data_IF_951483655994
#
_entry.id   IF_951483655994
#
_cell.length_a   1.000
_cell.length_b   1.000
_cell.length_c   1.000
_cell.angle_alpha   90.00
_cell.angle_beta   90.00
_cell.angle_gamma   90.00
#
_symmetry.space_group_name_H-M   'P 1'
#
loop_
_entity.id
_entity.type
_entity.pdbx_description
1 polymer ?
#
# COMPACT_ATOMS: atom_id res chain seq x y z
N UNK A 1 8.63 -10.22 18.01
CA UNK A 1 8.26 -8.69 17.05
C UNK A 1 8.03 -9.11 15.87
N UNK A 2 9.01 -10.08 15.19
CA UNK A 2 8.83 -10.63 13.73
C UNK A 2 7.71 -11.47 13.80
N UNK A 3 6.70 -12.01 14.84
CA UNK A 3 5.79 -12.79 14.03
C UNK A 3 4.69 -11.66 14.67
N UNK A 4 4.22 -10.63 15.36
CA UNK A 4 4.14 -9.26 15.14
C UNK A 4 4.00 -8.65 13.73
N UNK A 5 5.24 -8.46 13.32
CA UNK A 5 5.11 -8.30 11.91
C UNK A 5 4.45 -8.69 10.87
N UNK A 6 4.58 -9.85 10.53
CA UNK A 6 4.01 -11.20 10.00
C UNK A 6 2.74 -10.87 9.67
N UNK A 7 1.97 -11.16 10.92
CA UNK A 7 0.42 -10.86 11.48
C UNK A 7 -0.13 -9.76 10.76
N UNK A 8 0.69 -8.26 11.24
CA UNK A 8 -0.02 -7.05 10.25
C UNK A 8 0.60 -7.16 9.08
N UNK A 9 1.70 -7.76 8.65
CA UNK A 9 1.93 -7.88 7.11
C UNK A 9 0.44 -8.61 6.21
N UNK A 10 -0.35 -9.27 6.39
CA UNK A 10 -1.05 -10.52 6.41
C UNK A 10 -2.61 -9.47 6.06
N UNK A 11 -2.56 -8.56 6.39
CA UNK A 11 -3.83 -7.40 6.78
C UNK A 11 -3.50 -6.09 6.12
N UNK A 12 -2.24 -5.90 5.22
CA UNK A 12 -2.06 -5.05 4.14
C UNK A 12 -3.33 -4.91 3.33
N UNK A 13 -3.71 -4.02 2.74
CA UNK A 13 -4.72 -3.46 1.56
C UNK A 13 -6.27 -3.73 2.21
N UNK A 14 -6.36 -3.99 3.69
CA UNK A 14 -7.61 -3.96 4.20
C UNK A 14 -7.71 -3.05 5.06
N UNK A 15 -6.91 -2.74 6.32
CA UNK A 15 -6.92 -2.05 6.96
C UNK A 15 -7.05 -0.64 6.77
N UNK A 16 -6.77 0.07 5.66
CA UNK A 16 -7.23 1.38 5.69
C UNK A 16 -8.11 1.86 6.14
N UNK A 17 -8.26 3.41 6.38
CA UNK A 17 -7.06 4.16 6.84
C UNK A 17 -6.24 4.31 7.66
N UNK A 18 -6.48 2.80 8.14
CA UNK A 18 -5.55 2.99 9.49
C UNK A 18 -4.72 1.90 9.35
N UNK A 19 -3.45 2.25 9.75
CA UNK A 19 -2.59 1.03 9.82
C UNK A 19 -2.30 -0.55 10.13
N UNK A 20 -1.56 -1.24 9.49
CA UNK A 20 -2.07 -2.63 9.61
C UNK A 20 -0.99 -3.02 10.60
N UNK A 21 -0.97 -2.84 12.01
CA UNK A 21 -0.50 -3.17 13.11
C UNK A 21 -0.91 -4.67 13.10
N UNK A 22 0.15 -5.54 13.54
CA UNK A 22 0.41 -6.82 14.25
C UNK A 22 0.56 -6.81 16.14
N UNK A 23 0.12 -7.08 16.89
CA UNK A 23 0.04 -7.61 18.24
C UNK A 23 0.46 -9.18 18.88
N UNK A 24 1.27 -9.39 19.41
CA UNK A 24 1.61 -11.01 20.50
C UNK A 24 1.19 -10.43 21.69
N UNK A 25 0.48 -10.96 22.77
CA UNK A 25 0.77 -11.16 24.02
C UNK A 25 1.77 -12.33 24.17
N UNK A 26 2.67 -12.29 24.85
CA UNK A 26 3.46 -13.50 25.44
C UNK A 26 3.66 -12.97 26.62
N UNK A 27 2.97 -14.80 27.58
CA UNK A 27 3.45 -14.55 29.14
C UNK A 27 4.30 -15.67 29.90
N UNK A 28 5.36 -15.09 30.48
CA UNK A 28 6.45 -16.15 31.00
C UNK A 28 5.92 -17.30 31.83
N UNK A 29 6.00 -18.39 31.93
CA UNK A 29 5.60 -19.71 32.67
C UNK A 29 7.08 -20.26 32.64
N UNK A 30 6.69 -21.39 34.06
CA UNK A 30 7.57 -22.28 34.38
C UNK A 30 8.62 -22.93 33.06
N UNK A 31 7.72 -22.80 32.30
CA UNK A 31 8.08 -23.65 31.18
C UNK A 31 8.86 -23.00 29.95
N UNK A 32 8.75 -21.73 30.46
CA UNK A 32 9.29 -20.71 29.34
C UNK A 32 7.71 -20.06 29.13
N UNK A 33 8.34 -19.12 27.90
CA UNK A 33 7.41 -17.83 27.19
C UNK A 33 6.66 -18.66 26.27
N UNK A 34 4.78 -18.14 26.50
CA UNK A 34 3.72 -18.88 25.69
C UNK A 34 3.05 -17.90 25.22
N UNK A 35 2.63 -17.98 24.04
CA UNK A 35 1.46 -16.81 23.24
C UNK A 35 0.72 -17.15 23.68
N UNK A 36 0.17 -15.97 24.47
CA UNK A 36 -1.28 -15.87 25.05
C UNK A 36 -2.71 -15.50 24.43
N UNK A 37 -2.12 -14.44 22.96
CA UNK A 37 -3.04 -13.40 22.41
C UNK A 37 -1.78 -12.93 21.43
N UNK A 38 -2.94 -13.23 20.05
CA UNK A 38 -2.18 -12.85 18.81
C UNK A 38 -3.62 -11.76 18.28
N UNK A 39 -2.74 -10.79 17.94
CA UNK A 39 -4.06 -9.63 16.74
C UNK A 39 -3.23 -8.92 15.72
N UNK A 40 -3.81 -8.59 15.01
CA UNK A 40 -3.76 -7.74 13.98
C UNK A 40 -5.10 -6.65 13.76
N UNK A 41 -4.37 -5.24 13.01
CA UNK A 41 -6.12 -4.79 12.75
C UNK A 41 -6.59 -5.09 11.72
N UNK A 42 -8.33 -4.98 12.23
CA UNK A 42 -9.03 -5.88 11.28
C UNK A 42 -9.40 -4.99 10.06
N UNK A 43 -10.38 -5.47 9.19
CA UNK A 43 -11.25 -4.91 8.08
C UNK A 43 -11.56 -3.67 8.41
N UNK A 44 -11.79 -2.38 7.56
CA UNK A 44 -11.95 -1.16 7.85
C UNK A 44 -11.11 -0.33 9.25
N UNK A 45 -9.93 -1.33 9.47
CA UNK A 45 -9.23 0.09 10.42
C UNK A 45 -9.16 -0.25 11.65
N UNK A 46 -10.53 -0.99 12.88
CA UNK A 46 -10.95 -1.49 13.61
C UNK A 46 -11.33 -2.87 13.74
N UNK A 47 -11.27 -3.43 14.90
CA UNK A 47 -10.43 -2.98 16.24
C UNK A 47 -8.78 -3.29 15.87
N UNK A 48 -8.21 -2.52 16.51
CA UNK A 48 -6.96 -2.71 16.84
C UNK A 48 -6.55 -4.02 17.33
N UNK A 49 -4.99 -3.77 16.41
CA UNK A 49 -4.23 -5.35 16.80
C UNK A 49 -4.39 -5.63 18.36
N UNK A 50 -3.52 -4.42 18.90
CA UNK A 50 -3.75 -4.93 20.69
C UNK A 50 -5.36 -5.47 21.19
N UNK A 51 -6.24 -4.63 20.85
CA UNK A 51 -7.47 -4.81 21.26
C UNK A 51 -7.59 -6.66 20.75
N UNK A 52 -7.37 -6.77 19.56
CA UNK A 52 -8.05 -8.14 19.38
C UNK A 52 -7.02 -9.18 19.88
N UNK A 53 -5.52 -8.77 20.37
CA UNK A 53 -4.85 -10.13 21.09
C UNK A 53 -5.12 -10.14 22.93
N UNK A 54 -5.32 -8.74 22.81
CA UNK A 54 -5.98 -8.61 24.61
C UNK A 54 -7.08 -9.77 24.67
N UNK A 55 -8.44 -9.39 23.74
CA UNK A 55 -9.88 -10.11 23.77
C UNK A 55 -9.62 -11.83 23.67
N UNK A 56 -8.20 -12.23 22.68
CA UNK A 56 -7.93 -13.47 22.31
C UNK A 56 -7.26 -14.06 23.75
N UNK A 57 -6.19 -13.66 24.70
CA UNK A 57 -5.39 -13.32 26.19
C UNK A 57 -6.41 -13.64 27.07
N UNK A 58 -7.20 -12.88 27.17
CA UNK A 58 -8.07 -12.56 28.13
C UNK A 58 -7.30 -12.63 29.51
N UNK A 59 -8.16 -13.36 30.62
CA UNK A 59 -6.70 -13.16 32.12
C UNK A 59 -5.75 -13.35 31.92
N UNK A 60 -5.15 -14.50 30.75
CA UNK A 60 -4.02 -14.55 30.44
C UNK A 60 -3.05 -13.51 29.92
N UNK A 61 -3.55 -12.18 29.74
CA UNK A 61 -2.71 -10.83 29.54
C UNK A 61 -2.32 -10.17 30.76
N UNK A 62 -2.88 -10.50 31.71
CA UNK A 62 -2.25 -10.10 33.02
C UNK A 62 -0.71 -10.14 33.07
N UNK A 63 0.16 -9.97 33.72
CA UNK A 63 1.73 -10.41 33.81
C UNK A 63 2.26 -10.07 32.25
N UNK A 64 1.53 -10.55 31.42
CA UNK A 64 2.16 -10.50 29.93
C UNK A 64 3.09 -9.37 29.46
N UNK A 65 3.80 -9.88 28.50
CA UNK A 65 4.74 -8.65 27.30
C UNK A 65 4.20 -8.48 26.32
N UNK A 66 3.31 -7.84 26.27
CA UNK A 66 2.83 -7.43 24.75
C UNK A 66 4.27 -7.05 23.41
N UNK A 67 4.19 -7.42 22.16
CA UNK A 67 4.98 -7.22 21.49
C UNK A 67 4.23 -6.62 20.08
N UNK A 68 4.37 -5.43 19.63
CA UNK A 68 3.25 -4.28 18.94
C UNK A 68 4.06 -3.72 17.74
N UNK A 69 3.93 -3.93 16.66
CA UNK A 69 4.60 -3.35 15.41
C UNK A 69 4.48 -2.25 15.61
N UNK A 70 4.00 -0.83 16.06
CA UNK A 70 4.05 0.25 16.20
C UNK A 70 3.26 0.90 17.32
N UNK A 71 3.44 2.04 18.16
CA UNK A 71 3.22 2.44 19.43
C UNK A 71 1.32 2.10 19.55
N UNK A 72 1.11 1.84 20.85
CA UNK A 72 -0.29 1.79 21.02
C UNK A 72 -0.90 2.89 21.01
N UNK A 73 -2.03 3.70 19.91
CA UNK A 73 -2.79 4.45 20.23
C UNK A 73 -3.34 5.21 21.63
N UNK A 74 -2.86 6.61 21.93
CA UNK A 74 -2.91 7.15 23.22
C UNK A 74 -4.03 8.26 23.24
N UNK A 75 -4.55 8.45 22.03
CA UNK A 75 -5.90 9.39 21.38
C UNK A 75 -7.31 8.79 21.91
N UNK A 76 -8.27 9.62 22.35
CA UNK A 76 -9.85 8.95 22.04
C UNK A 76 -10.34 8.87 20.90
N UNK A 77 -10.70 8.05 20.38
CA UNK A 77 -11.13 7.73 18.95
C UNK A 77 -12.00 7.13 19.14
N UNK A 78 -12.84 6.49 18.32
CA UNK A 78 -14.39 5.97 17.99
C UNK A 78 -14.42 4.70 19.26
N UNK A 79 -13.37 4.00 19.32
CA UNK A 79 -12.86 3.06 20.54
C UNK A 79 -12.21 3.80 21.76
N UNK A 80 -11.81 3.50 22.96
CA UNK A 80 -10.59 3.85 23.88
C UNK A 80 -9.26 3.71 23.35
N UNK A 81 -8.46 4.01 23.98
CA UNK A 81 -7.10 4.24 23.72
C UNK A 81 -6.27 2.59 23.89
N UNK A 82 -5.39 2.15 22.93
CA UNK A 82 -4.63 1.13 22.72
C UNK A 82 -4.24 1.05 24.49
N UNK A 83 -3.49 2.16 24.61
CA UNK A 83 -2.45 2.23 25.59
C UNK A 83 -3.32 1.76 26.97
N UNK A 84 -4.80 2.36 27.64
CA UNK A 84 -5.52 2.28 28.53
C UNK A 84 -5.74 0.63 28.46
N UNK A 85 -6.16 -0.02 26.94
CA UNK A 85 -6.77 -1.22 27.03
C UNK A 85 -5.96 -2.00 27.80
N UNK A 86 -4.37 -1.83 27.63
CA UNK A 86 -3.01 -2.59 28.10
C UNK A 86 -3.21 -2.30 29.39
N UNK A 87 -3.35 -0.81 29.89
CA UNK A 87 -3.16 -0.58 31.09
C UNK A 87 -4.00 -1.59 32.06
N UNK A 88 -5.36 -1.25 31.83
CA UNK A 88 -6.40 -2.26 32.19
C UNK A 88 -6.33 -3.85 32.50
N UNK A 89 -5.74 -4.47 31.32
CA UNK A 89 -5.31 -6.06 31.05
C UNK A 89 -4.53 -6.03 31.97
N UNK A 90 -3.51 -4.93 33.05
CA UNK A 90 -2.50 -5.47 33.61
C UNK A 90 -1.28 -6.19 32.99
N UNK A 91 -1.17 -5.87 31.76
CA UNK A 91 0.25 -5.69 31.02
C UNK A 91 1.18 -5.46 31.74
N UNK A 92 2.53 -6.30 32.09
CA UNK A 92 3.57 -5.91 32.88
C UNK A 92 4.46 -5.30 31.74
N UNK A 93 4.54 -5.37 30.66
CA UNK A 93 5.67 -5.02 29.46
C UNK A 93 5.09 -4.73 27.87
N UNK A 94 5.72 -3.69 27.82
CA UNK A 94 5.54 -3.19 26.31
C UNK A 94 6.64 -3.23 25.34
N UNK A 95 7.06 -4.12 24.13
CA UNK A 95 7.98 -4.00 23.49
C UNK A 95 7.22 -3.23 22.08
N UNK A 96 7.40 -2.09 21.60
CA UNK A 96 7.11 -1.66 20.82
C UNK A 96 8.28 -1.54 19.64
N UNK A 97 7.58 -1.86 17.94
CA UNK A 97 9.28 -1.38 16.94
C UNK A 97 9.11 -0.52 16.72
N UNK A 98 8.61 0.87 16.50
CA UNK A 98 8.65 1.82 16.42
C UNK A 98 7.49 2.43 16.40
N UNK A 99 7.80 3.83 17.28
CA UNK A 99 7.28 5.25 17.27
C UNK A 99 6.24 5.97 16.53
N UNK A 100 5.17 6.19 17.00
CA UNK A 100 4.10 6.75 15.73
C UNK A 100 4.87 7.93 15.22
N UNK A 101 4.59 8.30 13.95
CA UNK A 101 5.27 9.20 13.21
C UNK A 101 4.55 10.61 13.39
N UNK A 102 2.96 10.68 13.91
CA UNK A 102 2.37 11.75 13.67
C UNK A 102 2.91 12.24 15.45
N UNK A 103 3.45 13.94 14.70
CA UNK A 103 3.92 14.33 16.11
C UNK A 103 2.56 14.84 17.04
N UNK A 104 1.60 14.70 16.96
CA UNK A 104 0.66 14.73 17.91
C UNK A 104 0.27 13.41 18.71
N UNK A 105 0.63 12.61 18.38
CA UNK A 105 0.62 10.87 18.63
C UNK A 105 1.93 10.49 19.34
N UNK A 106 2.70 11.05 18.42
CA UNK A 106 4.63 10.18 18.91
C UNK A 106 4.76 10.52 20.57
N UNK A 107 5.16 9.48 20.97
CA UNK A 107 5.46 9.07 22.30
C UNK A 107 4.39 9.18 23.22
N UNK A 108 3.42 9.72 23.19
CA UNK A 108 2.04 9.72 24.20
C UNK A 108 1.82 8.63 24.80
N UNK A 109 1.62 7.52 23.86
CA UNK A 109 0.95 5.90 23.80
C UNK A 109 2.05 5.27 25.23
N UNK A 110 3.59 5.46 24.33
CA UNK A 110 4.68 5.00 25.52
C UNK A 110 4.83 5.68 26.79
N UNK A 111 4.78 7.43 26.52
CA UNK A 111 4.52 7.47 28.16
C UNK A 111 3.38 7.77 29.01
N UNK A 112 2.40 6.71 28.50
CA UNK A 112 0.97 6.81 29.02
C UNK A 112 1.03 5.30 29.82
N UNK A 113 1.56 4.30 29.50
CA UNK A 113 2.18 3.17 29.62
C UNK A 113 2.87 3.29 30.89
N UNK A 114 4.37 4.06 30.31
CA UNK A 114 5.31 4.56 31.75
C UNK A 114 4.72 4.99 32.85
N UNK A 115 4.10 6.04 32.79
CA UNK A 115 3.14 6.24 33.52
C UNK A 115 2.68 5.78 34.83
N UNK A 116 1.92 4.63 34.29
CA UNK A 116 1.42 3.28 34.79
C UNK A 116 2.11 2.20 35.23
N UNK A 117 3.23 2.04 35.31
CA UNK A 117 4.32 1.45 35.47
C UNK A 117 4.28 0.03 35.31
N UNK A 118 4.13 0.20 33.44
CA UNK A 118 4.10 -0.37 32.59
C UNK A 118 5.76 -0.47 31.78
N UNK A 119 6.73 -1.31 31.98
CA UNK A 119 8.19 -0.93 31.31
C UNK A 119 7.97 -1.36 29.81
N UNK A 120 8.41 -0.04 29.34
CA UNK A 120 8.66 0.25 27.74
C UNK A 120 9.80 -0.02 27.13
N UNK A 121 9.87 -0.62 25.88
CA UNK A 121 11.30 -1.05 25.39
C UNK A 121 10.60 -0.32 23.94
N UNK A 122 11.69 0.37 23.26
CA UNK A 122 11.05 0.97 22.02
C UNK A 122 12.34 0.61 20.85
N UNK A 123 12.07 0.34 19.66
CA UNK A 123 13.22 -0.17 18.53
C UNK A 123 13.50 -1.10 17.99
N UNK A 124 12.94 -2.82 18.51
CA UNK A 124 12.91 -4.01 17.94
C UNK A 124 12.36 -4.13 16.28
N UNK A 125 13.32 -4.64 15.96
CA UNK A 125 12.80 -4.77 14.57
C UNK A 125 12.57 -3.22 13.81
N UNK A 126 12.87 -1.82 14.28
CA UNK A 126 12.22 -0.84 13.53
C UNK A 126 12.45 -0.56 12.60
N UNK A 127 13.59 -1.30 11.62
CA UNK A 127 14.22 -1.29 9.75
C UNK A 127 12.86 -1.93 9.21
N UNK A 128 12.80 -2.98 9.92
CA UNK A 128 11.27 -3.65 8.96
C UNK A 128 9.95 -3.30 9.47
N UNK A 129 9.48 -2.38 11.02
CA UNK A 129 8.39 -2.10 10.49
C UNK A 129 8.09 -0.42 10.04
N UNK A 130 9.79 -0.03 10.08
CA UNK A 130 9.18 1.32 8.99
C UNK A 130 8.63 0.95 7.18
N UNK A 131 9.40 -0.14 6.74
CA UNK A 131 8.76 -1.13 5.52
C UNK A 131 7.24 -1.57 5.45
N UNK A 132 7.20 -2.00 7.17
CA UNK A 132 5.73 -2.74 7.16
C UNK A 132 4.59 -1.15 7.61
N UNK A 133 4.86 0.05 7.82
CA UNK A 133 4.14 0.92 7.92
C UNK A 133 4.46 2.02 7.14
N UNK A 134 5.11 1.57 5.86
CA UNK A 134 5.89 2.82 5.18
C UNK A 134 4.55 3.64 4.69
N UNK A 135 2.79 3.33 4.15
CA UNK A 135 1.84 3.88 3.96
C UNK A 135 1.53 4.94 4.50
N UNK A 136 1.44 4.31 6.30
CA UNK A 136 1.38 5.28 6.71
C UNK A 136 1.99 6.29 7.44
N UNK A 137 2.93 6.39 7.37
CA UNK A 137 4.56 7.36 7.47
C UNK A 137 4.20 8.48 6.34
N UNK A 138 4.13 7.63 5.20
CA UNK A 138 4.56 8.42 3.86
C UNK A 138 2.54 9.41 4.14
N UNK A 139 1.95 9.35 4.23
CA UNK A 139 0.06 9.82 4.61
C UNK A 139 0.74 10.77 5.49
N UNK A 140 1.26 10.36 6.93
CA UNK A 140 1.18 10.89 7.86
C UNK A 140 2.32 12.26 7.79
N UNK A 141 3.41 12.24 7.38
CA UNK A 141 4.68 12.82 6.96
C UNK A 141 4.04 13.90 5.73
N UNK A 142 4.14 13.48 4.69
CA UNK A 142 3.66 13.82 3.21
C UNK A 142 2.54 14.20 2.64
N UNK A 143 1.28 13.92 3.46
CA UNK A 143 -0.19 14.13 3.09
C UNK A 143 -0.20 13.13 1.63
N UNK A 144 0.59 12.22 1.78
CA UNK A 144 -0.03 11.02 -0.13
C UNK A 144 0.58 9.88 0.27
N UNK A 145 -0.22 8.83 -0.50
CA UNK A 145 -0.15 7.52 0.06
C UNK A 145 1.39 7.54 -0.41
N UNK A 146 2.03 5.88 -0.31
CA UNK A 146 3.05 5.69 -0.68
C UNK A 146 2.68 4.68 -1.88
N UNK A 147 3.78 4.86 -3.09
CA UNK A 147 3.86 4.50 -4.11
C UNK A 147 4.42 3.41 -4.35
N UNK A 148 4.21 2.17 -4.67
CA UNK A 148 5.02 1.14 -5.39
C UNK A 148 4.71 1.38 -6.46
N UNK A 149 6.13 1.67 -7.30
CA UNK A 149 5.86 1.13 -9.00
C UNK A 149 5.96 -0.20 -9.16
N UNK A 150 5.35 -0.76 -10.29
CA UNK A 150 5.70 -2.05 -10.63
C UNK A 150 5.41 -1.54 -11.97
N UNK A 151 6.98 -2.44 -13.00
CA UNK A 151 6.97 -2.54 -14.31
C UNK A 151 7.38 -3.77 -14.62
N UNK A 152 7.04 -4.29 -15.49
CA UNK A 152 7.26 -5.39 -16.34
C UNK A 152 8.62 -5.20 -17.62
N UNK A 153 9.17 -5.77 -17.77
CA UNK A 153 10.16 -5.64 -19.23
C UNK A 153 10.95 -6.83 -19.82
N UNK A 154 10.84 -7.11 -20.90
CA UNK A 154 11.83 -8.27 -21.51
C UNK A 154 13.56 -7.66 -21.41
N UNK A 155 14.10 -8.88 -21.98
CA UNK A 155 15.29 -9.31 -21.19
C UNK A 155 16.26 -7.60 -21.92
N UNK A 156 15.59 -7.45 -23.38
CA UNK A 156 16.01 -5.91 -23.88
C UNK A 156 15.53 -4.99 -23.25
N UNK A 157 14.58 -4.74 -22.46
CA UNK A 157 14.24 -3.50 -21.57
C UNK A 157 13.31 -2.69 -22.33
N UNK A 158 12.14 -3.60 -22.82
CA UNK A 158 11.31 -2.70 -23.48
C UNK A 158 9.93 -3.29 -22.75
N UNK A 159 8.73 -2.29 -22.53
CA UNK A 159 7.59 -2.62 -22.03
C UNK A 159 6.05 -2.95 -22.63
N UNK A 160 6.75 -2.08 -24.08
CA UNK A 160 5.86 -3.05 -25.06
C UNK A 160 6.51 -2.39 -26.25
N UNK A 161 5.54 -3.45 -27.42
CA UNK A 161 5.58 -3.48 -29.01
C UNK A 161 5.60 -1.83 -29.37
N UNK A 162 6.23 -1.50 -30.32
CA UNK A 162 5.79 -0.40 -30.97
C UNK A 162 4.47 -0.37 -32.04
N UNK A 163 3.21 0.02 -31.92
CA UNK A 163 2.05 -0.39 -32.18
C UNK A 163 1.69 -2.18 -32.64
N UNK A 164 2.00 -2.38 -31.48
CA UNK A 164 1.62 -4.05 -31.31
C UNK A 164 0.34 -4.07 -30.47
N UNK A 165 0.04 -5.56 -30.15
CA UNK A 165 -0.49 -6.12 -29.25
C UNK A 165 -0.20 -5.85 -28.30
N UNK A 166 -0.94 -6.10 -26.93
CA UNK A 166 -0.51 -6.49 -25.18
C UNK A 166 0.71 -7.31 -25.33
N UNK A 167 2.33 -7.36 -24.84
CA UNK A 167 3.01 -8.08 -24.95
C UNK A 167 2.90 -8.96 -23.05
N UNK A 168 2.87 -10.31 -23.75
CA UNK A 168 2.96 -11.16 -22.26
C UNK A 168 4.35 -11.20 -22.03
N UNK A 169 4.75 -10.19 -21.33
CA UNK A 169 6.26 -10.52 -20.54
C UNK A 169 6.38 -11.81 -19.71
N UNK A 170 5.77 -11.75 -18.51
CA UNK A 170 5.62 -12.78 -17.14
C UNK A 170 5.11 -13.97 -17.72
N UNK A 171 5.85 -14.94 -16.42
CA UNK A 171 4.62 -15.97 -16.76
C UNK A 171 4.25 -16.05 -15.36
N UNK A 172 3.21 -17.88 -14.95
CA UNK A 172 2.27 -17.60 -13.99
C UNK A 172 2.75 -17.57 -12.25
N UNK A 173 4.33 -17.80 -12.45
CA UNK A 173 4.83 -17.49 -11.04
C UNK A 173 4.96 -15.81 -10.61
N UNK A 174 5.43 -15.13 -11.37
CA UNK A 174 5.54 -13.93 -11.82
C UNK A 174 4.05 -13.27 -11.45
N UNK A 175 3.05 -13.90 -12.33
CA UNK A 175 1.65 -13.24 -11.78
C UNK A 175 1.25 -13.18 -10.68
N UNK A 176 1.33 -14.50 -9.93
CA UNK A 176 0.88 -15.04 -8.88
C UNK A 176 1.31 -13.97 -7.90
N UNK A 177 2.57 -13.38 -7.63
CA UNK A 177 3.19 -12.42 -6.69
C UNK A 177 2.94 -11.31 -7.48
N UNK A 178 2.94 -10.56 -8.51
CA UNK A 178 1.52 -9.60 -8.44
C UNK A 178 0.69 -9.28 -8.02
N UNK A 179 0.09 -10.40 -8.48
CA UNK A 179 -1.16 -10.40 -7.87
C UNK A 179 -1.14 -10.40 -6.19
N UNK A 180 -0.64 -11.12 -5.59
CA UNK A 180 -0.41 -10.54 -4.00
C UNK A 180 0.07 -9.40 -4.61
N UNK A 181 1.05 -8.71 -4.52
CA UNK A 181 1.14 -7.03 -4.51
C UNK A 181 -0.04 -6.30 -4.56
N UNK A 182 -1.18 -6.64 -5.07
CA UNK A 182 -2.33 -6.18 -5.30
C UNK A 182 -3.35 -6.29 -4.43
N UNK A 183 -2.97 -7.51 -3.78
CA UNK A 183 -3.98 -8.05 -2.71
C UNK A 183 -3.25 -7.04 -1.36
N UNK A 184 -2.24 -6.72 -1.31
CA UNK A 184 -1.29 -5.60 -0.18
C UNK A 184 -1.51 -4.08 -0.69
N UNK A 185 -2.31 -3.76 -1.55
CA UNK A 185 -2.21 -2.10 -1.99
C UNK A 185 -3.96 -1.99 -1.49
N UNK A 186 -3.92 -0.23 -1.14
CA UNK A 186 -5.06 -0.17 -0.47
C UNK A 186 -6.07 0.38 -2.11
N UNK A 187 -5.43 0.63 -3.03
CA UNK A 187 -5.59 1.03 -4.71
C UNK A 187 -4.42 0.43 -5.31
N UNK A 188 -5.32 0.08 -6.96
CA UNK A 188 -4.16 -0.08 -7.65
C UNK A 188 -4.08 0.97 -9.04
N UNK A 189 -3.30 1.78 -9.25
CA UNK A 189 -2.63 2.89 -10.46
C UNK A 189 -2.49 2.80 -11.54
N UNK A 190 -3.39 3.29 -12.74
CA UNK A 190 -2.73 3.21 -14.03
C UNK A 190 -3.52 4.94 -14.72
N UNK A 191 -2.28 4.53 -15.47
CA UNK A 191 -3.17 5.45 -16.47
C UNK A 191 -3.90 5.38 -17.35
N UNK A 192 -4.55 6.52 -18.32
CA UNK A 192 -5.49 6.22 -19.40
C UNK A 192 -5.17 5.53 -20.14
N UNK A 193 -3.81 5.90 -20.94
CA UNK A 193 -3.12 5.19 -21.68
C UNK A 193 -3.05 3.79 -21.88
N UNK A 194 -2.48 3.10 -20.62
CA UNK A 194 -2.72 1.63 -19.75
C UNK A 194 -3.81 0.75 -20.17
N UNK A 195 -5.10 1.69 -19.91
CA UNK A 195 -6.33 1.20 -19.86
C UNK A 195 -7.22 0.78 -21.05
N UNK A 196 -6.30 2.09 -21.98
CA UNK A 196 -6.45 1.90 -23.85
C UNK A 196 -6.00 0.70 -24.69
N UNK A 197 -4.77 0.69 -23.81
CA UNK A 197 -4.11 -0.53 -24.19
C UNK A 197 -4.61 -2.06 -24.14
N UNK A 198 -4.43 -2.15 -22.49
CA UNK A 198 -4.54 -3.31 -22.57
C UNK A 198 -5.96 -3.94 -21.60
N UNK A 199 -6.85 -3.01 -21.99
CA UNK A 199 -8.15 -3.05 -21.27
C UNK A 199 -8.23 -4.15 -19.87
N UNK A 200 -7.53 -3.77 -18.91
CA UNK A 200 -7.08 -4.20 -17.81
C UNK A 200 -8.26 -4.61 -17.04
N UNK A 201 -8.15 -5.59 -16.11
CA UNK A 201 -9.56 -5.82 -14.88
C UNK A 201 -9.06 -5.10 -13.64
N UNK A 202 -7.82 -5.23 -14.00
CA UNK A 202 -6.85 -4.25 -12.38
C UNK A 202 -7.82 -5.16 -11.03
N UNK A 203 -8.19 -6.77 -10.81
CA UNK A 203 -8.38 -7.25 -9.86
C UNK A 203 -7.52 -8.12 -8.95
N UNK A 204 -7.76 -8.58 -8.13
CA UNK A 204 -6.86 -10.15 -7.90
C UNK A 204 -7.82 -11.03 -8.15
N UNK A 205 -6.74 -12.47 -8.50
CA UNK A 205 -7.31 -13.65 -9.21
C UNK A 205 -6.64 -14.82 -8.42
N UNK A 206 -6.30 -14.73 -7.06
CA UNK A 206 -5.42 -15.79 -6.52
C UNK A 206 -6.67 -16.28 -6.09
N UNK A 207 -6.56 -17.77 -5.95
CA UNK A 207 -7.97 -18.76 -5.17
C UNK A 207 -8.10 -18.05 -3.76
N UNK A 208 -9.25 -17.72 -3.82
CA UNK A 208 -9.76 -17.63 -2.35
C UNK A 208 -9.33 -15.71 -1.95
N UNK A 209 -8.86 -15.17 -2.77
CA UNK A 209 -8.22 -13.46 -2.59
C UNK A 209 -9.22 -12.59 -3.14
N UNK A 210 -10.21 -13.11 -4.05
CA UNK A 210 -10.82 -12.39 -4.52
C UNK A 210 -11.32 -11.02 -4.19
N UNK A 211 -12.08 -11.28 -3.45
CA UNK A 211 -11.67 -10.15 -2.14
C UNK A 211 -11.19 -9.03 -1.68
N UNK A 212 -10.01 -9.57 -1.61
CA UNK A 212 -9.06 -8.76 -1.61
C UNK A 212 -8.04 -7.74 -2.61
N UNK A 213 -9.15 -7.24 -4.01
CA UNK A 213 -9.37 -6.48 -4.64
C UNK A 213 -9.17 -5.33 -3.98
N UNK A 214 -8.30 -4.53 -4.71
CA UNK A 214 -8.02 -3.24 -4.27
C UNK A 214 -8.38 -2.10 -4.72
N UNK A 215 -8.92 -0.95 -4.27
CA UNK A 215 -9.82 0.01 -5.33
C UNK A 215 -9.05 0.63 -7.18
N UNK A 216 -9.67 0.61 -7.93
CA UNK A 216 -8.96 0.57 -9.18
C UNK A 216 -8.87 1.96 -9.48
N UNK A 217 -7.70 2.65 -9.56
CA UNK A 217 -7.47 3.86 -9.86
C UNK A 217 -7.32 4.18 -11.21
N UNK A 218 -7.70 5.58 -12.28
CA UNK A 218 -7.13 5.76 -13.27
C UNK A 218 -7.08 7.05 -13.37
N UNK A 219 -5.66 7.52 -13.37
CA UNK A 219 -5.31 8.71 -14.12
C UNK A 219 -6.20 9.30 -15.71
N UNK A 220 -7.06 9.91 -15.29
CA UNK A 220 -7.42 10.23 -17.13
C UNK A 220 -8.09 11.69 -16.96
N UNK A 221 -7.49 13.02 -17.21
CA UNK A 221 -7.37 14.06 -17.46
C UNK A 221 -8.94 14.82 -17.67
N UNK A 222 -9.20 14.29 -18.73
CA UNK A 222 -10.29 14.24 -19.51
C UNK A 222 -11.68 13.44 -19.97
N UNK A 223 -11.42 12.44 -18.72
CA UNK A 223 -12.92 11.25 -18.74
C UNK A 223 -13.17 10.91 -20.07
N UNK A 224 -11.85 10.45 -20.74
CA UNK A 224 -11.63 9.61 -21.99
C UNK A 224 -12.20 8.09 -22.09
N UNK A 225 -11.72 7.81 -20.72
CA UNK A 225 -11.96 6.39 -20.32
C UNK A 225 -13.38 6.07 -21.31
N UNK A 226 -13.22 4.89 -21.99
CA UNK A 226 -14.48 3.80 -22.84
C UNK A 226 -15.48 3.47 -21.68
N UNK A 227 -16.69 3.58 -21.70
CA UNK A 227 -17.66 3.20 -20.99
C UNK A 227 -17.76 1.93 -21.23
N UNK A 228 -17.57 0.96 -21.76
CA UNK A 228 -17.15 -0.18 -22.34
C UNK A 228 -16.04 -0.73 -21.79
N UNK A 229 -15.13 0.32 -21.26
CA UNK A 229 -13.55 -0.92 -20.91
C UNK A 229 -13.97 -1.56 -19.82
N UNK A 230 -13.62 -2.25 -18.98
CA UNK A 230 -13.53 -3.61 -18.06
C UNK A 230 -13.41 -2.64 -17.11
N UNK A 231 -12.79 -2.05 -16.56
CA UNK A 231 -13.03 -1.34 -15.12
C UNK A 231 -14.43 -0.57 -15.03
N UNK A 232 -14.90 0.25 -15.95
CA UNK A 232 -16.39 0.56 -15.86
C UNK A 232 -17.79 -0.27 -15.81
N UNK A 233 -17.72 -1.28 -16.97
CA UNK A 233 -18.16 -2.03 -16.80
C UNK A 233 -18.56 -3.12 -15.61
N UNK A 234 -17.37 -3.04 -14.73
CA UNK A 234 -17.65 -3.92 -13.46
C UNK A 234 -17.37 -2.64 -12.36
N UNK A 235 -17.38 -1.76 -12.31
CA UNK A 235 -17.43 -0.82 -11.45
C UNK A 235 -18.38 -0.66 -10.38
N UNK A 236 -19.00 -1.46 -9.89
CA UNK A 236 -20.07 -1.77 -8.99
C UNK A 236 -19.48 -2.96 -8.41
N UNK A 237 -18.70 -3.71 -9.45
CA UNK A 237 -18.66 -4.74 -8.33
C UNK A 237 -17.01 -4.81 -7.66
N UNK A 238 -16.27 -4.47 -8.03
CA UNK A 238 -14.94 -3.90 -7.90
C UNK A 238 -14.51 -2.20 -7.90
N UNK A 239 -14.73 -1.37 -6.49
CA UNK A 239 -14.61 -0.04 -6.63
C UNK A 239 -13.53 0.19 -7.23
N UNK A 240 -13.70 1.47 -8.48
CA UNK A 240 -13.44 2.30 -9.37
C UNK A 240 -13.37 3.91 -9.55
N UNK A 241 -12.06 4.19 -9.19
CA UNK A 241 -12.21 5.71 -9.26
C UNK A 241 -11.29 6.54 -10.38
N UNK A 242 -12.14 7.36 -10.90
CA UNK A 242 -11.32 7.64 -11.91
C UNK A 242 -10.79 9.30 -11.28
N UNK A 243 -9.65 9.77 -11.31
CA UNK A 243 -8.70 11.02 -10.69
C UNK A 243 -8.96 12.28 -12.50
N UNK A 244 -9.53 13.11 -12.86
CA UNK A 244 -10.22 13.81 -13.66
C UNK A 244 -9.59 15.88 -13.07
N UNK A 245 -9.32 15.85 -14.27
CA UNK A 245 -8.95 17.85 -14.06
C UNK A 245 -10.41 18.25 -13.48
N UNK A 246 -10.43 19.55 -12.94
CA UNK A 246 -11.73 19.86 -12.69
C UNK A 246 -12.28 20.46 -14.18
N UNK A 247 -11.31 20.70 -15.40
CA UNK A 247 -11.94 21.35 -16.32
C UNK A 247 -12.49 19.98 -16.96
N UNK A 248 -12.95 18.66 -16.95
CA UNK A 248 -12.70 17.85 -17.56
C UNK A 248 -15.04 17.77 -17.70
N UNK A 249 -15.54 17.01 -18.82
CA UNK A 249 -16.68 17.73 -19.43
C UNK A 249 -17.59 16.84 -17.83
N UNK A 250 -18.60 17.67 -17.49
CA UNK A 250 -19.78 16.99 -16.55
C UNK A 250 -20.19 15.96 -17.35
N UNK A 251 -20.87 16.23 -18.40
CA UNK A 251 -21.53 15.10 -19.07
C UNK A 251 -20.77 13.83 -18.99
N UNK A 252 -19.61 13.37 -19.34
CA UNK A 252 -18.54 12.23 -19.57
C UNK A 252 -18.80 11.71 -17.64
N UNK A 253 -18.80 12.76 -17.01
CA UNK A 253 -18.82 12.56 -15.51
C UNK A 253 -20.24 11.33 -15.06
N UNK A 254 -20.67 12.18 -15.47
CA UNK A 254 -22.53 12.00 -15.33
C UNK A 254 -22.53 10.54 -16.33
N UNK A 255 -22.32 10.10 -16.64
CA UNK A 255 -22.14 8.60 -17.77
C UNK A 255 -21.77 7.85 -16.38
N UNK A 256 -20.30 8.11 -16.27
CA UNK A 256 -18.60 6.81 -15.59
C UNK A 256 -19.80 7.14 -13.70
N UNK A 257 -20.66 8.22 -13.42
CA UNK A 257 -21.00 7.85 -12.19
C UNK A 257 -22.24 6.92 -12.37
N UNK A 258 -22.99 7.28 -13.25
CA UNK A 258 -24.37 6.42 -13.57
C UNK A 258 -23.97 4.43 -14.00
N UNK A 259 -22.77 4.38 -14.59
CA UNK A 259 -21.72 2.99 -14.39
C UNK A 259 -21.19 2.80 -12.94
N UNK A 260 -21.65 3.27 -12.04
CA UNK A 260 -20.93 3.04 -10.55
C UNK A 260 -19.43 3.57 -10.66
N UNK A 261 -18.62 4.39 -11.01
CA UNK A 261 -17.73 4.84 -11.37
C UNK A 261 -17.44 6.15 -10.44
N UNK A 262 -16.57 6.25 -9.64
CA UNK A 262 -16.40 7.49 -8.73
C UNK A 262 -15.49 8.26 -8.92
N UNK A 263 -16.05 9.86 -9.50
CA UNK A 263 -15.18 10.56 -10.12
C UNK A 263 -14.36 11.72 -9.22
N UNK A 264 -13.40 11.74 -9.10
CA UNK A 264 -12.58 12.36 -8.10
C UNK A 264 -11.69 13.51 -8.83
N UNK A 265 -12.38 14.94 -8.53
CA UNK A 265 -11.68 16.16 -9.68
C UNK A 265 -10.63 16.99 -8.69
N UNK A 266 -9.11 17.17 -9.42
CA UNK A 266 -8.10 17.52 -9.34
C UNK A 266 -8.07 18.90 -10.09
N UNK A 267 -7.29 19.89 -9.61
CA UNK A 267 -6.98 21.43 -10.23
C UNK A 267 -6.02 20.89 -10.93
N UNK A 268 -5.57 21.25 -12.53
CA UNK A 268 -5.02 20.88 -13.33
C UNK A 268 -3.57 21.79 -13.34
N UNK A 269 -2.79 21.01 -13.58
CA UNK A 269 -0.75 21.19 -13.85
C UNK A 269 -0.80 22.46 -14.54
N UNK A 270 -0.55 22.93 -15.03
CA UNK A 270 -0.53 24.19 -15.48
C UNK A 270 -1.27 24.57 -16.84
N UNK A 271 -1.40 25.48 -17.83
CA UNK A 271 -1.87 25.70 -19.33
C UNK A 271 -2.41 24.50 -19.72
N UNK A 272 -1.30 23.58 -19.96
CA UNK A 272 -2.25 22.78 -21.06
C UNK A 272 -3.04 21.72 -20.29
N UNK A 273 -3.38 21.89 -19.32
CA UNK A 273 -4.82 20.82 -18.41
C UNK A 273 -4.44 19.10 -18.31
N UNK A 274 -3.06 19.08 -17.79
CA UNK A 274 -2.84 17.72 -17.53
C UNK A 274 -3.36 17.45 -16.09
N UNK A 275 -3.31 16.52 -15.58
CA UNK A 275 -3.22 16.36 -14.34
C UNK A 275 -2.37 16.19 -13.11
N UNK A 276 -2.09 17.24 -12.23
CA UNK A 276 -1.24 17.39 -11.03
C UNK A 276 -1.20 15.69 -10.45
N UNK A 277 0.48 15.23 -11.10
CA UNK A 277 0.29 13.65 -9.54
C UNK A 277 0.27 13.83 -8.37
N UNK A 278 0.96 14.99 -7.99
CA UNK A 278 1.35 15.03 -6.31
C UNK A 278 -0.46 15.45 -5.79
N UNK A 279 -0.97 16.52 -6.80
CA UNK A 279 -2.50 16.92 -6.09
C UNK A 279 -2.88 15.68 -6.03
N UNK A 280 -3.35 14.84 -7.14
CA UNK A 280 -3.77 13.19 -7.69
C UNK A 280 -3.55 12.49 -5.98
N UNK A 281 -2.98 12.45 -5.93
CA UNK A 281 -1.62 11.41 -4.66
C UNK A 281 -2.23 12.18 -3.21
N UNK A 282 -2.40 13.38 -3.29
CA UNK A 282 -2.71 14.22 -1.77
C UNK A 282 -4.59 13.92 -2.04
N UNK A 283 -5.19 13.58 -2.80
CA UNK A 283 -7.00 14.07 -2.83
C UNK A 283 -6.74 12.08 -2.48
N UNK A 284 -6.47 11.46 -2.76
CA UNK A 284 -6.43 9.77 -2.82
C UNK A 284 -6.07 9.79 -1.14
N UNK A 285 -4.65 10.75 -0.71
CA UNK A 285 -4.73 10.10 1.03
C UNK A 285 -6.02 10.80 1.65
N UNK A 286 -6.54 11.76 1.40
CA UNK A 286 -7.41 12.80 2.03
C UNK A 286 -8.96 11.51 2.35
N UNK A 287 -8.46 10.59 0.84
CA UNK A 287 -9.62 9.74 0.91
C UNK A 287 -9.63 8.57 1.75
N UNK A 288 -8.44 8.44 2.81
CA UNK A 288 -7.80 7.41 3.76
C UNK A 288 -6.87 6.31 2.70
N UNK A 289 -6.82 6.59 1.28
CA UNK A 289 -5.58 5.17 0.93
C UNK A 289 -4.45 5.78 1.29
N UNK A 290 -3.76 4.76 2.01
CA UNK A 290 -1.85 4.87 2.60
C UNK A 290 -0.99 4.16 1.64
N UNK A 291 -1.35 3.31 1.02
CA UNK A 291 -0.56 2.32 -0.10
C UNK A 291 -1.12 2.31 -1.61
N UNK A 292 -0.58 3.27 -2.28
CA UNK A 292 -0.38 2.47 -3.93
C UNK A 292 -0.06 1.35 -4.44
N UNK A 293 -0.20 0.29 -5.62
CA UNK A 293 0.06 -0.37 -6.53
C UNK A 293 0.22 0.55 -7.88
N UNK A 294 1.15 0.97 -8.45
CA UNK A 294 0.95 2.12 -9.77
C UNK A 294 1.50 1.01 -10.63
N UNK A 295 0.74 0.16 -11.90
CA UNK A 295 1.09 -0.30 -13.02
C UNK A 295 0.83 -0.19 -13.76
N UNK A 296 0.95 1.36 -13.61
CA UNK A 296 0.49 2.24 -15.20
C UNK A 296 2.15 2.10 -16.50
N UNK A 297 1.69 2.49 -17.33
CA UNK A 297 2.88 2.40 -18.68
C UNK A 297 4.08 3.59 -18.03
N UNK A 298 4.85 2.99 -19.46
CA UNK A 298 6.43 4.14 -19.00
C UNK A 298 6.03 5.51 -18.37
N UNK A 299 5.24 6.12 -19.37
CA UNK A 299 4.65 7.24 -19.25
C UNK A 299 4.30 8.01 -18.06
N UNK A 300 3.61 7.05 -17.30
CA UNK A 300 3.39 7.79 -15.70
C UNK A 300 4.60 7.14 -15.14
N UNK A 301 4.96 6.14 -15.18
CA UNK A 301 5.97 5.62 -14.26
C UNK A 301 7.11 6.99 -14.13
N UNK A 302 7.33 7.59 -15.14
CA UNK A 302 8.06 8.85 -15.47
C UNK A 302 8.13 9.72 -15.05
N UNK A 303 6.53 10.72 -14.79
CA UNK A 303 5.94 11.31 -14.60
C UNK A 303 6.18 11.78 -13.39
N UNK A 304 5.60 10.55 -12.79
CA UNK A 304 5.88 10.45 -10.67
C UNK A 304 7.15 10.29 -10.68
N UNK A 305 8.25 10.01 -11.35
CA UNK A 305 9.54 10.02 -10.93
C UNK A 305 10.16 11.34 -11.16
N UNK A 306 9.47 12.25 -11.92
CA UNK A 306 9.57 13.37 -12.46
C UNK A 306 9.68 14.28 -10.85
N UNK A 307 8.46 13.89 -10.44
CA UNK A 307 8.06 14.50 -9.06
C UNK A 307 8.31 13.94 -7.69
N UNK A 308 9.07 13.13 -8.10
CA UNK A 308 9.73 12.38 -6.51
C UNK A 308 8.50 11.75 -5.93
N UNK A 309 7.54 11.09 -6.69
CA UNK A 309 6.70 10.39 -5.90
C UNK A 309 6.32 9.30 -5.88
N UNK A 310 7.70 8.47 -6.05
CA UNK A 310 7.76 6.96 -6.03
C UNK A 310 8.85 6.32 -4.68
N UNK A 311 8.16 5.52 -3.83
CA UNK A 311 8.85 5.18 -2.74
C UNK A 311 9.46 3.75 -2.83
N UNK A 312 8.60 3.12 -3.51
CA UNK A 312 9.41 1.89 -3.80
C UNK A 312 8.89 1.14 -5.44
N UNK A 313 10.03 0.50 -5.93
CA UNK A 313 10.32 0.25 -7.59
C UNK A 313 10.54 -1.04 -7.82
N UNK A 314 9.76 -2.00 -8.36
CA UNK A 314 9.68 -3.37 -8.80
C UNK A 314 9.63 -3.64 -10.28
N UNK A 315 10.79 -3.62 -10.38
CA UNK A 315 10.98 -4.08 -12.19
C UNK A 315 10.59 -5.39 -12.29
N UNK A 316 10.31 -6.00 -12.99
CA UNK A 316 9.98 -7.85 -13.00
C UNK A 316 10.52 -7.65 -14.69
N UNK A 317 11.62 -8.37 -14.91
CA UNK A 317 12.20 -8.60 -15.87
C UNK A 317 11.81 -9.89 -16.48
N UNK A 318 11.28 -10.36 -17.91
CA UNK A 318 10.92 -11.23 -18.39
C UNK A 318 11.73 -12.32 -19.16
N UNK A 319 11.40 -13.76 -19.59
CA UNK A 319 12.50 -14.11 -20.44
C UNK A 319 12.51 -14.02 -22.11
N UNK A 320 11.34 -13.18 -22.35
CA UNK A 320 10.84 -12.63 -24.00
C UNK A 320 11.94 -11.63 -24.16
N UNK A 321 12.57 -11.76 -25.46
CA UNK A 321 13.00 -10.43 -26.08
C UNK A 321 12.26 -10.14 -27.13
N UNK A 322 12.34 -8.50 -27.59
CA UNK A 322 11.61 -8.41 -28.82
C UNK A 322 12.20 -8.29 -30.13
N UNK A 323 13.59 -8.14 -29.88
CA UNK A 323 14.79 -8.20 -31.37
C UNK A 323 14.68 -6.85 -31.88
N UNK A 324 13.19 -5.89 -31.43
CA UNK A 324 13.47 -4.73 -32.40
C UNK A 324 12.85 -3.78 -31.12
N UNK A 325 12.84 -2.45 -32.01
CA UNK A 325 12.63 -1.48 -31.05
C UNK A 325 11.10 -1.60 -30.11
N UNK A 326 11.20 -1.41 -29.04
CA UNK A 326 9.71 -1.02 -27.95
C UNK A 326 9.69 0.13 -27.45
N UNK A 327 8.70 0.47 -26.78
CA UNK A 327 8.43 1.49 -25.70
C UNK A 327 9.51 1.12 -24.42
N UNK A 328 10.20 1.64 -24.16
CA UNK A 328 11.56 1.55 -23.43
C UNK A 328 10.54 1.47 -21.89
N UNK A 329 11.21 0.53 -21.07
CA UNK A 329 10.28 0.23 -19.76
C UNK A 329 10.40 0.82 -18.88
N UNK A 330 11.66 1.59 -19.11
CA UNK A 330 12.52 2.59 -17.80
C UNK A 330 12.58 3.99 -18.60
N UNK A 331 11.84 5.03 -18.51
CA UNK A 331 12.29 6.34 -19.16
C UNK A 331 13.46 6.99 -18.21
N UNK A 332 13.40 8.45 -19.02
CA UNK A 332 15.18 8.93 -18.24
C UNK A 332 14.56 9.41 -16.87
N UNK A 333 13.49 9.69 -16.18
CA UNK A 333 13.08 10.20 -15.49
C UNK A 333 13.09 9.19 -13.93
N UNK A 334 12.82 7.80 -14.51
CA UNK A 334 12.84 6.58 -13.79
C UNK A 334 14.42 6.52 -13.70
N UNK A 335 14.86 6.37 -14.67
CA UNK A 335 16.40 5.84 -14.75
C UNK A 335 17.08 7.23 -13.47
N UNK A 336 16.63 8.03 -13.74
CA UNK A 336 17.83 8.57 -12.42
C UNK A 336 16.64 8.48 -11.42
N UNK A 337 15.69 8.34 -11.15
CA UNK A 337 15.40 7.83 -9.74
C UNK A 337 16.10 6.95 -9.19
N UNK A 338 15.65 6.00 -9.92
CA UNK A 338 16.76 4.76 -9.49
C UNK A 338 18.23 4.74 -9.06
N UNK A 339 18.87 5.50 -9.80
CA UNK A 339 20.50 5.82 -9.31
C UNK A 339 20.38 6.26 -8.06
N UNK A 340 19.49 6.64 -7.80
CA UNK A 340 19.36 7.43 -5.69
C UNK A 340 18.73 6.42 -5.28
N UNK A 341 18.28 5.51 -5.56
CA UNK A 341 17.18 4.68 -4.95
C UNK A 341 18.51 3.16 -4.23
N UNK A 342 17.57 2.91 -2.87
CA UNK A 342 18.17 1.72 -2.30
C UNK A 342 17.99 0.29 -3.26
N UNK A 343 19.15 -0.27 -3.82
CA UNK A 343 18.92 -1.57 -4.20
C UNK A 343 18.51 -2.65 -3.16
N UNK A 344 17.43 -3.74 -3.37
CA UNK A 344 17.76 -4.61 -2.18
C UNK A 344 17.63 -6.00 -2.85
N UNK A 345 18.08 -7.26 -2.34
CA UNK A 345 18.46 -8.63 -2.99
C UNK A 345 17.22 -8.91 -4.06
N UNK A 346 17.48 -9.42 -5.04
CA UNK A 346 16.76 -9.56 -6.28
C UNK A 346 15.98 -10.54 -5.94
N UNK A 347 14.91 -11.18 -6.18
CA UNK A 347 14.10 -12.45 -6.40
C UNK A 347 14.23 -12.93 -7.81
N UNK A 348 13.95 -14.95 -7.69
CA UNK A 348 13.49 -15.44 -8.77
C UNK A 348 11.44 -15.90 -8.99
N UNK A 349 10.93 -15.65 -9.65
CA UNK A 349 9.89 -16.70 -9.81
C UNK A 349 9.33 -16.84 -10.93
N UNK A 350 9.86 -18.47 -10.97
CA UNK A 350 9.70 -19.00 -12.00
C UNK A 350 11.01 -18.39 -13.04
N UNK A 351 11.00 -18.19 -14.01
CA UNK A 351 12.09 -18.13 -15.01
C UNK A 351 11.98 -16.41 -15.17
N UNK A 352 11.32 -15.48 -14.67
CA UNK A 352 11.16 -14.23 -13.96
C UNK A 352 12.40 -13.70 -12.74
N UNK A 353 12.53 -12.46 -12.91
CA UNK A 353 13.73 -11.89 -11.98
C UNK A 353 13.05 -10.82 -11.94
N UNK A 354 12.82 -10.34 -10.10
CA UNK A 354 12.20 -9.33 -9.35
C UNK A 354 13.69 -8.51 -8.99
N UNK A 355 13.57 -6.93 -9.66
CA UNK A 355 14.53 -6.13 -8.80
C UNK A 355 13.14 -5.22 -7.78
N UNK A 356 14.01 -5.18 -7.09
CA UNK A 356 13.58 -4.16 -6.20
C UNK A 356 14.26 -2.78 -5.22
N UNK A 357 13.49 -1.87 -5.25
CA UNK A 357 14.76 -0.49 -4.69
C UNK A 357 13.20 0.26 -4.27
N UNK A 358 14.34 0.71 -3.64
CA UNK A 358 13.34 1.63 -2.18
C UNK A 358 13.86 3.11 -1.84
N UNK A 359 13.25 4.21 -1.69
CA UNK A 359 13.65 5.32 -1.63
C UNK A 359 14.35 5.42 0.06
N UNK A 360 15.79 5.93 -0.22
CA UNK A 360 15.99 6.62 0.94
C UNK A 360 15.64 7.47 1.95
N UNK A 361 15.30 7.31 3.16
CA UNK A 361 14.75 8.15 4.07
C UNK A 361 15.55 9.34 4.39
#
# INVERSE_FOLDING_TARGET
MRQALALGHRHLGRTWPNPSVGAVLVRPTANGPVVVGRGATQPGGRPHAEVVARAQAGAAARGATLYVTLEPCSHVGRTGPCADAMIEAGVARVVSAIEDPNPLVAGHGHARLAAAGVDVVVGVEAAAARQAHLGHFTRVREGRPAVTLKLARTLDGFAARVGGSRLMITEGAANARVHLMRAHADGILVGLGTVLADDPALNVRLPGMAESSPIRIVFDSQLNIPLAARLVATARDVPTWVVAAESAPAAREAMLVAAGVEVLRVAPAGAAGRLDPAAALRLLATRGLTRLLCEGGPALADALAEDDLIDEVVIVTGGVRLEVAGLAAVGPSLARALAGMRALPPLRAGPDRFAFYERQP
#
